data_IF_828606839142
#
_entry.id   IF_828606839142
#
_cell.length_a   1.000
_cell.length_b   1.000
_cell.length_c   1.000
_cell.angle_alpha   90.00
_cell.angle_beta   90.00
_cell.angle_gamma   90.00
#
_symmetry.space_group_name_H-M   'P 1'
#
loop_
_entity.id
_entity.type
_entity.pdbx_description
1 polymer ?
#
# COMPACT_ATOMS: atom_id res chain seq x y z
N UNK A 1 14.66 -3.67 6.03
CA UNK A 1 12.94 -3.91 6.16
C UNK A 1 12.29 -2.93 5.80
N UNK A 2 11.61 -2.72 4.68
CA UNK A 2 10.99 -1.71 3.90
C UNK A 2 9.42 -1.22 4.66
N UNK A 3 8.79 -1.97 5.41
CA UNK A 3 7.84 -2.22 6.21
C UNK A 3 7.71 -0.52 7.02
N UNK A 4 8.77 0.01 7.43
CA UNK A 4 8.46 0.59 8.23
C UNK A 4 8.59 1.85 7.88
N UNK A 5 8.83 2.39 6.36
CA UNK A 5 8.17 3.51 5.88
C UNK A 5 6.78 3.44 5.08
N UNK A 6 5.93 2.44 5.39
CA UNK A 6 4.63 2.99 4.59
C UNK A 6 3.61 3.63 5.91
N UNK A 7 2.49 4.46 5.82
CA UNK A 7 2.39 4.11 4.57
C UNK A 7 3.24 5.72 4.11
N UNK A 8 3.39 5.56 2.73
CA UNK A 8 4.29 6.20 1.57
C UNK A 8 3.20 8.26 1.98
N UNK A 9 4.20 9.21 2.08
CA UNK A 9 3.23 10.30 2.52
C UNK A 9 3.98 11.20 1.28
N UNK A 10 5.15 11.03 0.66
CA UNK A 10 5.01 11.92 -0.06
C UNK A 10 5.25 11.39 -1.81
N UNK A 11 5.14 12.10 -2.72
CA UNK A 11 5.48 11.65 -4.39
C UNK A 11 6.78 11.03 -4.78
N UNK A 12 8.37 11.62 -3.76
CA UNK A 12 9.10 10.79 -3.82
C UNK A 12 9.32 9.48 -3.04
N UNK A 13 8.77 9.51 -1.78
CA UNK A 13 8.88 8.10 -1.18
C UNK A 13 8.21 7.45 -1.99
N UNK A 14 7.09 7.25 -2.85
CA UNK A 14 6.43 6.91 -3.88
C UNK A 14 7.24 6.06 -4.80
N UNK A 15 8.29 6.94 -5.41
CA UNK A 15 9.27 6.80 -6.50
C UNK A 15 10.30 5.94 -6.01
N UNK A 16 10.56 6.24 -5.14
CA UNK A 16 12.10 5.77 -4.56
C UNK A 16 11.59 3.85 -4.16
N UNK A 17 10.30 4.12 -3.39
CA UNK A 17 9.78 2.65 -3.43
C UNK A 17 9.45 2.01 -3.81
N UNK A 18 9.15 2.29 -4.95
CA UNK A 18 8.89 1.44 -6.76
C UNK A 18 10.13 1.41 -7.05
N UNK A 19 11.19 2.22 -7.17
CA UNK A 19 12.55 1.88 -7.68
C UNK A 19 13.07 0.80 -6.95
N UNK A 20 13.10 1.00 -5.06
CA UNK A 20 13.72 0.06 -4.63
C UNK A 20 13.19 -1.35 -4.03
N UNK A 21 12.07 -1.53 -4.46
CA UNK A 21 10.97 -3.20 -4.90
C UNK A 21 11.26 -3.42 -6.19
N UNK A 22 11.47 -2.31 -6.89
CA UNK A 22 11.46 -3.61 -8.52
C UNK A 22 13.11 -4.19 -8.73
N UNK A 23 13.81 -3.34 -8.07
CA UNK A 23 15.08 -3.79 -7.94
C UNK A 23 15.63 -5.53 -7.25
N UNK A 24 14.71 -5.58 -6.25
CA UNK A 24 14.97 -6.54 -5.03
C UNK A 24 13.88 -7.48 -5.23
N UNK A 25 13.92 -8.34 -5.43
CA UNK A 25 12.84 -9.85 -6.01
C UNK A 25 12.28 -10.18 -4.78
N UNK A 26 12.88 -10.15 -3.74
CA UNK A 26 13.21 -10.66 -2.10
C UNK A 26 11.68 -9.59 -0.94
N UNK A 27 12.37 -8.56 -1.18
CA UNK A 27 11.60 -7.75 -0.95
C UNK A 27 10.17 -7.13 -1.56
N UNK A 28 10.27 -7.21 -2.95
CA UNK A 28 8.86 -7.26 -3.41
C UNK A 28 7.56 -8.97 -2.70
N UNK A 29 8.52 -10.15 -2.68
CA UNK A 29 8.05 -10.95 -2.13
C UNK A 29 7.60 -10.44 -0.40
N UNK A 30 8.09 -10.05 0.10
CA UNK A 30 7.74 -9.61 1.92
C UNK A 30 6.97 -8.64 1.55
N UNK A 31 6.89 -7.78 1.11
CA UNK A 31 6.05 -6.43 1.01
C UNK A 31 4.84 -7.06 0.38
N UNK A 32 4.36 -8.05 -0.41
CA UNK A 32 3.17 -8.64 -1.03
C UNK A 32 2.65 -9.55 0.00
N UNK A 33 3.29 -10.68 0.74
CA UNK A 33 2.98 -10.73 2.24
C UNK A 33 2.57 -10.40 3.00
N UNK A 34 3.35 -9.16 3.19
CA UNK A 34 2.87 -8.09 4.58
C UNK A 34 1.37 -7.35 4.39
N UNK A 35 1.08 -7.12 2.62
CA UNK A 35 -0.07 -6.65 2.02
C UNK A 35 -1.38 -7.58 1.94
N UNK A 36 -0.74 -8.83 1.81
CA UNK A 36 -1.69 -9.93 2.59
C UNK A 36 -2.79 -9.68 3.31
N UNK A 37 -1.45 -9.59 4.48
CA UNK A 37 -2.16 -9.67 5.71
C UNK A 37 -3.13 -8.33 6.21
N UNK A 38 -3.53 -7.65 5.33
CA UNK A 38 -4.40 -6.52 5.50
C UNK A 38 -6.11 -7.22 5.00
N UNK A 39 -6.58 -7.75 6.15
CA UNK A 39 -7.61 -8.47 5.94
C UNK A 39 -9.07 -8.00 5.47
N UNK A 40 -10.12 -8.46 4.20
CA UNK A 40 -10.57 -7.82 4.44
C UNK A 40 -12.29 -9.46 3.89
N UNK A 41 -13.62 -9.37 4.19
CA UNK A 41 -14.17 -10.45 3.30
C UNK A 41 -14.34 -10.10 1.73
N UNK A 42 -13.75 -9.32 0.91
CA UNK A 42 -14.54 -9.01 0.24
C UNK A 42 -13.04 -8.57 -0.47
N UNK A 43 -12.71 -7.97 -2.08
CA UNK A 43 -12.05 -7.81 -3.14
C UNK A 43 -11.92 -5.96 -2.68
N UNK A 44 -13.00 -5.89 -2.97
CA UNK A 44 -13.42 -4.24 -3.08
C UNK A 44 -13.14 -3.58 -1.89
N UNK A 45 -13.13 -4.36 -0.34
CA UNK A 45 -12.59 -3.53 0.75
C UNK A 45 -11.19 -4.12 0.79
N UNK A 46 -10.79 -5.25 0.62
CA UNK A 46 -9.26 -5.46 0.48
C UNK A 46 -8.49 -4.63 -0.25
N UNK A 47 -8.99 -4.06 -1.61
CA UNK A 47 -7.93 -3.09 -1.93
C UNK A 47 -8.12 -1.79 -1.86
N UNK A 48 -8.87 -1.29 -1.00
CA UNK A 48 -8.74 -0.24 0.05
C UNK A 48 -8.28 -0.02 1.26
N UNK A 49 -8.00 -1.43 1.56
CA UNK A 49 -7.47 -1.46 2.52
C UNK A 49 -5.89 -1.40 2.52
N UNK A 50 -5.24 -2.16 1.53
CA UNK A 50 -3.99 -2.33 0.74
C UNK A 50 -3.46 -1.04 0.59
N UNK A 51 -4.82 -0.16 -0.73
CA UNK A 51 -4.32 1.26 -0.64
C UNK A 51 -3.97 2.10 0.38
N UNK A 52 -4.70 1.90 1.41
CA UNK A 52 -4.28 2.94 2.98
C UNK A 52 -3.55 2.18 3.69
N UNK A 53 -3.01 0.87 3.53
CA UNK A 53 -1.87 0.40 3.84
C UNK A 53 -0.59 1.35 3.10
N UNK A 54 -0.59 1.30 1.95
CA UNK A 54 0.63 1.59 0.51
C UNK A 54 0.61 3.31 1.22
N UNK A 55 -0.07 4.15 0.75
CA UNK A 55 -0.50 5.56 0.90
C UNK A 55 -1.07 6.36 1.72
N UNK A 56 -0.60 7.77 2.33
CA UNK A 56 -1.43 8.42 2.43
C UNK A 56 -2.25 8.92 2.27
N UNK A 57 -3.04 9.59 2.35
CA UNK A 57 -4.68 10.76 1.68
C UNK A 57 -3.74 11.81 1.20
N UNK A 58 -2.80 12.50 1.66
CA UNK A 58 -1.90 13.46 1.03
C UNK A 58 -1.45 13.15 -0.12
N UNK A 59 -0.74 11.96 0.01
CA UNK A 59 0.03 11.44 -1.70
C UNK A 59 -1.11 11.04 -2.48
N UNK A 60 -2.27 10.04 -1.87
CA UNK A 60 -3.41 9.75 -2.61
C UNK A 60 -3.68 11.13 -3.65
N UNK A 61 -3.97 12.31 -3.18
CA UNK A 61 -4.91 13.60 -3.76
C UNK A 61 -4.12 13.47 -4.69
N UNK A 62 -2.99 13.55 -4.84
CA UNK A 62 -2.24 13.65 -5.93
C UNK A 62 -2.36 12.15 -7.14
N UNK A 63 -2.81 11.59 -7.22
CA UNK A 63 -3.13 10.64 -8.24
C UNK A 63 -4.38 10.80 -8.58
N UNK A 64 -4.95 10.19 -9.67
CA UNK A 64 -6.03 9.53 -10.71
C UNK A 64 -5.84 8.14 -11.04
N UNK A 65 -6.96 7.71 -11.37
CA UNK A 65 -6.68 5.99 -12.05
C UNK A 65 -5.96 6.20 -13.28
N UNK A 66 -6.51 6.86 -14.36
CA UNK A 66 -5.63 7.22 -15.40
C UNK A 66 -4.49 8.14 -16.07
N UNK A 67 -4.72 9.32 -15.13
CA UNK A 67 -4.26 10.52 -14.96
C UNK A 67 -5.02 11.50 -15.40
N UNK A 68 -5.28 12.41 -15.32
CA UNK A 68 -6.06 13.49 -16.28
C UNK A 68 -5.15 14.95 -15.77
N UNK A 69 -4.89 15.42 -17.28
CA UNK A 69 -5.32 16.80 -17.11
C UNK A 69 -6.58 17.56 -17.23
N UNK A 70 -6.91 17.82 -15.87
CA UNK A 70 -7.58 19.04 -15.56
C UNK A 70 -7.51 19.87 -15.00
N UNK A 71 -7.77 21.01 -15.09
CA UNK A 71 -6.90 21.99 -14.60
C UNK A 71 -5.76 22.22 -13.96
N UNK A 72 -5.00 23.80 -13.88
CA UNK A 72 -3.32 23.21 -13.58
C UNK A 72 -2.30 22.67 -13.03
N UNK A 73 -3.18 21.46 -12.20
CA UNK A 73 -3.00 20.57 -11.39
C UNK A 73 -2.63 19.03 -12.19
N UNK A 74 -1.57 19.20 -12.50
CA UNK A 74 -1.59 17.19 -13.20
C UNK A 74 -1.11 16.16 -12.28
N UNK A 75 -2.45 15.41 -12.54
CA UNK A 75 -2.67 14.42 -11.80
C UNK A 75 -1.82 12.96 -12.16
N UNK A 76 -1.01 12.14 -10.93
CA UNK A 76 -0.06 11.20 -11.75
C UNK A 76 -0.91 10.27 -11.90
N UNK A 77 -0.80 8.90 -13.12
CA UNK A 77 -1.62 8.11 -13.57
C UNK A 77 -1.39 6.69 -12.49
N UNK A 78 -2.16 6.03 -11.42
CA UNK A 78 -2.02 5.36 -10.77
C UNK A 78 -1.75 3.89 -11.76
N UNK A 79 -2.52 3.79 -12.21
CA UNK A 79 -2.63 2.12 -13.16
C UNK A 79 -1.33 2.26 -13.87
N UNK A 80 -0.67 3.38 -14.45
CA UNK A 80 0.64 3.13 -14.92
C UNK A 80 1.70 2.84 -14.39
N UNK A 81 1.61 2.54 -12.59
CA UNK A 81 2.84 2.50 -11.86
C UNK A 81 2.73 1.01 -11.57
N UNK A 82 3.69 0.38 -11.31
CA UNK A 82 4.72 -0.82 -10.93
C UNK A 82 3.71 -0.85 -9.62
N UNK A 83 3.83 -0.40 -8.85
CA UNK A 83 3.32 -0.25 -7.33
C UNK A 83 1.99 -1.14 -7.80
N UNK A 84 0.56 -0.36 -8.28
CA UNK A 84 -0.60 -0.79 -9.02
C UNK A 84 -0.72 -2.16 -8.97
N UNK A 85 -0.01 -2.50 -10.18
CA UNK A 85 0.01 -4.06 -11.37
C UNK A 85 0.33 -4.89 -10.02
N UNK A 86 1.63 -4.55 -9.61
CA UNK A 86 2.57 -5.87 -8.62
C UNK A 86 2.06 -5.83 -7.69
N UNK A 87 1.48 -4.97 -6.69
CA UNK A 87 1.32 -5.15 -5.44
C UNK A 87 -0.44 -4.62 -5.12
N UNK A 88 -0.88 -3.90 -5.73
CA UNK A 88 -2.69 -4.17 -5.28
C UNK A 88 -3.20 -5.26 -6.60
N UNK A 89 -3.01 -4.80 -7.51
CA UNK A 89 -3.87 -6.25 -8.50
C UNK A 89 -3.30 -7.12 -8.13
N UNK A 90 -2.02 -7.63 -8.16
CA UNK A 90 -1.33 -9.27 -7.91
C UNK A 90 -2.17 -9.16 -6.58
N UNK A 91 -1.80 -8.78 -5.12
CA UNK A 91 -2.42 -8.92 -4.28
C UNK A 91 -3.54 -9.22 -3.53
N UNK A 92 -4.40 -8.51 -4.41
CA UNK A 92 -6.23 -8.63 -4.11
C UNK A 92 -6.39 -9.74 -5.23
N UNK A 93 -6.02 -10.02 -6.58
CA UNK A 93 -6.43 -11.27 -7.20
C UNK A 93 -6.02 -12.51 -6.59
N UNK A 94 -4.82 -12.38 -6.23
CA UNK A 94 -4.50 -13.72 -5.89
C UNK A 94 -5.01 -14.02 -4.62
N UNK A 95 -5.60 -12.95 -3.31
CA UNK A 95 -6.82 -13.64 -2.50
C UNK A 95 -8.39 -13.80 -2.82
N UNK A 96 -8.48 -12.97 -3.69
CA UNK A 96 -10.06 -13.44 -4.26
C UNK A 96 -10.29 -13.69 -5.81
N UNK A 97 -9.83 -14.77 -6.52
CA UNK A 97 -9.84 -14.91 -7.54
C UNK A 97 -10.82 -14.94 -8.66
N UNK A 98 -12.22 -15.00 -7.82
CA UNK A 98 -13.72 -14.37 -8.04
C UNK A 98 -13.66 -12.82 -8.96
N UNK A 99 -13.05 -11.55 -8.22
CA UNK A 99 -12.62 -10.80 -8.43
C UNK A 99 -12.10 -10.43 -9.87
N UNK A 100 -12.59 -9.13 -10.65
CA UNK A 100 -11.91 -9.03 -11.84
C UNK A 100 -11.05 -7.73 -11.75
N UNK A 101 -10.11 -7.55 -12.79
CA UNK A 101 -9.00 -6.45 -12.86
C UNK A 101 -10.03 -5.07 -12.84
N UNK A 102 -10.91 -4.82 -13.44
CA UNK A 102 -12.00 -3.42 -13.71
C UNK A 102 -12.72 -3.39 -12.18
N UNK A 103 -13.50 -4.31 -11.46
CA UNK A 103 -13.43 -4.33 -10.22
C UNK A 103 -12.88 -3.58 -9.33
N UNK A 104 -11.32 -4.36 -9.31
CA UNK A 104 -10.38 -3.95 -8.51
C UNK A 104 -9.97 -2.13 -8.87
N UNK A 105 -10.19 -1.59 -9.88
CA UNK A 105 -9.84 -0.96 -10.86
C UNK A 105 -10.93 0.32 -10.55
N UNK A 106 -12.43 0.21 -10.30
CA UNK A 106 -13.80 0.82 -9.61
C UNK A 106 -13.45 1.47 -8.53
N UNK A 107 -12.69 0.48 -7.44
CA UNK A 107 -12.51 0.44 -5.95
C UNK A 107 -11.23 1.66 -5.90
N UNK A 108 -10.23 1.26 -7.01
CA UNK A 108 -9.02 2.13 -6.58
C UNK A 108 -9.34 3.36 -7.01
N UNK A 109 -9.90 3.57 -8.47
CA UNK A 109 -10.45 5.24 -8.41
C UNK A 109 -11.57 5.59 -7.39
N UNK A 110 -12.77 4.97 -7.22
CA UNK A 110 -13.48 5.63 -6.00
C UNK A 110 -12.85 5.80 -4.78
N UNK A 111 -11.46 4.77 -4.60
CA UNK A 111 -11.00 5.20 -3.24
C UNK A 111 -9.78 6.38 -3.69
N UNK A 112 -8.90 6.50 -4.37
CA UNK A 112 -8.76 7.81 -4.82
C UNK A 112 -9.59 9.14 -4.90
N UNK A 113 -10.82 9.12 -5.41
CA UNK A 113 -11.44 10.33 -5.16
C UNK A 113 -12.20 10.67 -3.84
N UNK A 114 -11.78 9.30 -3.16
CA UNK A 114 -12.60 10.17 -1.66
C UNK A 114 -11.28 10.64 -0.73
N UNK A 115 -10.10 10.82 -1.73
CA UNK A 115 -8.70 11.25 -0.69
C UNK A 115 -9.09 12.67 -0.27
N UNK A 116 -9.94 13.68 -0.77
CA UNK A 116 -10.15 14.71 -0.74
C UNK A 116 -11.36 14.83 0.64
N UNK A 117 -12.02 14.00 0.45
CA UNK A 117 -13.10 14.20 1.54
C UNK A 117 -12.53 13.50 3.00
N UNK A 118 -11.79 12.35 2.81
CA UNK A 118 -11.35 11.76 4.23
C UNK A 118 -10.44 12.78 4.95
N UNK A 119 -11.40 12.92 5.97
CA UNK A 119 -10.65 14.02 6.92
C UNK A 119 -9.46 13.70 7.70
N UNK A 120 -8.52 14.36 7.86
CA UNK A 120 -7.27 13.82 8.15
C UNK A 120 -7.48 13.23 10.43
N UNK A 121 -8.30 12.57 10.51
CA UNK A 121 -9.04 11.27 11.68
C UNK A 121 -8.20 10.62 11.08
N UNK A 122 -7.10 10.34 11.58
CA UNK A 122 -6.70 9.21 12.45
C UNK A 122 -7.10 8.63 13.63
N UNK A 123 -8.62 8.00 13.25
CA UNK A 123 -8.51 6.93 13.99
C UNK A 123 -7.54 5.72 13.61
N UNK A 124 -6.00 5.54 13.72
CA UNK A 124 -5.09 4.66 13.88
C UNK A 124 -6.06 3.97 14.81
N UNK A 125 -6.87 2.28 13.74
CA UNK A 125 -7.47 1.40 14.43
C UNK A 125 -6.00 0.34 14.52
N UNK A 126 -5.70 0.36 16.31
CA UNK A 126 -4.57 -0.25 16.31
C UNK A 126 -4.47 -1.64 15.81
N UNK A 127 -3.78 -1.48 15.23
CA UNK A 127 -3.91 -2.85 14.21
C UNK A 127 -2.04 -3.22 14.68
N UNK A 128 -2.47 -4.17 15.71
CA UNK A 128 -1.58 -4.94 16.36
C UNK A 128 -1.38 -6.19 15.33
N UNK A 129 -0.82 -6.00 14.33
CA UNK A 129 -0.46 -6.90 13.39
C UNK A 129 0.19 -7.63 14.42
N UNK A 130 0.42 -9.53 14.43
CA UNK A 130 1.02 -10.31 15.00
C UNK A 130 2.42 -10.01 14.34
N UNK A 131 2.66 -9.97 13.19
CA UNK A 131 3.96 -9.71 12.46
C UNK A 131 4.95 -8.46 13.24
N UNK A 132 4.23 -7.72 13.37
CA UNK A 132 4.94 -6.51 14.01
C UNK A 132 5.50 -7.05 15.48
N UNK A 133 4.75 -7.81 16.37
CA UNK A 133 5.37 -8.29 17.75
C UNK A 133 6.15 -9.33 17.05
N UNK A 134 6.33 -10.00 16.37
CA UNK A 134 6.91 -10.79 15.97
C UNK A 134 8.66 -10.32 15.51
N UNK A 135 8.34 -9.29 14.47
CA UNK A 135 9.53 -8.28 14.28
C UNK A 135 10.40 -7.56 15.27
N UNK A 136 9.57 -7.23 16.48
CA UNK A 136 9.53 -6.74 17.30
C UNK A 136 10.63 -7.44 18.90
N UNK A 137 9.69 -8.61 19.00
CA UNK A 137 10.67 -10.19 19.46
C UNK A 137 12.06 -10.45 19.03
N UNK A 138 12.39 -10.58 17.90
CA UNK A 138 13.24 -10.42 16.99
C UNK A 138 14.96 -9.47 17.04
N UNK A 139 14.57 -8.33 17.34
CA UNK A 139 15.35 -7.27 17.51
C UNK A 139 15.66 -7.38 18.86
N UNK A 140 14.83 -7.47 19.48
CA UNK A 140 15.53 -8.09 20.79
C UNK A 140 16.49 -9.09 21.37
N UNK A 141 15.48 -9.90 20.64
CA UNK A 141 16.76 -11.02 20.81
C UNK A 141 18.20 -11.07 20.36
N UNK A 142 18.34 -10.31 18.94
CA UNK A 142 19.35 -10.01 18.31
C UNK A 142 20.31 -9.13 19.17
N UNK A 143 19.64 -7.94 20.05
CA UNK A 143 20.62 -6.93 20.89
C UNK A 143 20.99 -7.99 22.16
N UNK A 144 20.31 -8.47 22.64
CA UNK A 144 20.72 -9.65 23.88
C UNK A 144 21.78 -10.99 23.21
N UNK A 145 22.17 -10.99 21.93
CA UNK A 145 23.37 -11.67 22.12
C UNK A 145 24.42 -10.98 21.37
N UNK A 146 24.65 -9.65 21.00
CA UNK A 146 25.63 -9.42 20.65
C UNK A 146 26.32 -8.42 22.27
N UNK A 147 25.55 -8.27 23.62
CA UNK A 147 25.88 -8.22 24.47
C UNK A 147 26.34 -9.12 25.64
N UNK A 148 26.81 -10.31 25.41
CA UNK A 148 27.21 -11.47 26.26
C UNK A 148 28.24 -12.00 24.88
#
# INVERSE_FOLDING_TARGET
MFVNTLPLKTLNDFRRFEYEISMKKDDLKQTQKFLRGFGASDGHISTRNILGALMSNELAVQFNFKGRKSGVHRKHAIINTWIYDRLVVFVVLGKFPKHTRDEIKKSTQSWLQEAKKRKNGTKKKDWKHPIMKIIEIKKLKTLFQINN
#
